data_IF_996370212829
#
_entry.id   IF_996370212829
#
_cell.length_a   1.000
_cell.length_b   1.000
_cell.length_c   1.000
_cell.angle_alpha   90.00
_cell.angle_beta   90.00
_cell.angle_gamma   90.00
#
_symmetry.space_group_name_H-M   'P 1'
#
loop_
_entity.id
_entity.type
_entity.pdbx_description
1 polymer ?
#
# COMPACT_ATOMS: atom_id res chain seq x y z
N UNK A 1 4.97 -8.60 11.34
CA UNK A 1 4.05 -7.03 11.01
C UNK A 1 4.58 -6.94 9.59
N UNK A 2 3.79 -7.19 8.24
CA UNK A 2 4.39 -6.21 7.20
C UNK A 2 4.22 -4.94 7.54
N UNK A 3 4.96 -4.32 7.15
CA UNK A 3 5.19 -2.57 7.19
C UNK A 3 5.08 -2.03 5.77
N UNK A 4 3.88 -1.45 5.57
CA UNK A 4 3.89 -0.51 4.11
C UNK A 4 3.95 1.11 4.38
N UNK A 5 4.52 1.56 3.68
CA UNK A 5 4.40 3.36 3.58
C UNK A 5 3.67 3.61 2.49
N UNK A 6 2.62 4.52 3.14
CA UNK A 6 2.00 5.12 1.67
C UNK A 6 2.30 6.87 1.80
N UNK A 7 2.78 7.01 0.60
CA UNK A 7 3.15 8.46 0.28
C UNK A 7 2.49 9.28 -1.08
N UNK A 8 2.27 10.31 -1.38
CA UNK A 8 1.98 11.23 -2.21
C UNK A 8 3.17 11.73 -2.32
N UNK A 9 3.49 11.83 -4.18
CA UNK A 9 4.65 12.19 -4.84
C UNK A 9 4.01 12.66 -6.38
N UNK A 10 4.30 14.67 -6.40
CA UNK A 10 3.90 15.13 -7.35
C UNK A 10 5.21 14.69 -8.62
N UNK A 11 4.62 15.06 -9.93
CA UNK A 11 4.73 14.39 -11.11
C UNK A 11 6.36 15.18 -11.37
N UNK A 12 6.21 16.62 -10.46
CA UNK A 12 7.44 17.70 -10.83
C UNK A 12 8.71 17.21 -9.64
N UNK A 13 9.03 16.28 -9.18
CA UNK A 13 9.57 15.63 -8.26
C UNK A 13 10.52 14.56 -8.49
N UNK A 14 10.35 13.98 -10.00
CA UNK A 14 11.00 13.21 -10.84
C UNK A 14 12.49 12.62 -10.01
N UNK A 15 13.26 14.38 -10.12
CA UNK A 15 14.26 14.22 -10.13
C UNK A 15 15.00 14.28 -8.87
N UNK A 16 14.13 14.99 -7.62
CA UNK A 16 14.71 13.97 -6.24
C UNK A 16 14.25 12.61 -6.23
N UNK A 17 13.30 12.50 -6.41
CA UNK A 17 12.67 10.71 -6.66
C UNK A 17 14.00 9.89 -6.76
N UNK A 18 14.33 9.91 -8.08
CA UNK A 18 15.92 9.92 -8.56
C UNK A 18 16.99 9.56 -7.61
N UNK A 19 17.36 11.46 -7.17
CA UNK A 19 18.41 11.03 -6.07
C UNK A 19 17.90 10.28 -4.80
N UNK A 20 16.96 10.50 -4.07
CA UNK A 20 16.50 9.75 -3.22
C UNK A 20 17.03 8.44 -3.10
N UNK A 21 16.66 7.59 -4.36
CA UNK A 21 16.60 6.48 -4.84
C UNK A 21 17.97 6.10 -4.84
N UNK A 22 19.11 6.54 -5.49
CA UNK A 22 20.43 6.82 -5.47
C UNK A 22 21.43 6.70 -3.84
N UNK A 23 20.74 7.56 -3.33
CA UNK A 23 21.51 7.48 -1.52
C UNK A 23 20.74 6.70 -1.15
N UNK A 24 19.21 5.95 -1.24
CA UNK A 24 19.05 4.47 -0.44
C UNK A 24 19.96 3.09 -0.61
N UNK A 25 20.23 3.42 -2.08
CA UNK A 25 21.07 2.50 -2.93
C UNK A 25 22.11 2.41 -2.43
N UNK A 26 22.97 3.70 -2.59
CA UNK A 26 24.76 4.07 -1.78
C UNK A 26 24.62 3.53 -0.94
N UNK A 27 23.86 3.95 0.44
CA UNK A 27 23.72 3.77 1.52
C UNK A 27 23.73 2.19 1.76
N UNK A 28 22.83 1.46 1.35
CA UNK A 28 22.74 0.14 1.13
C UNK A 28 23.53 -0.86 1.03
N UNK A 29 24.37 -0.29 0.01
CA UNK A 29 25.33 -0.70 -0.76
C UNK A 29 27.10 -0.82 -0.06
N UNK A 30 26.92 0.14 0.67
CA UNK A 30 27.99 0.66 1.71
C UNK A 30 27.71 -0.20 2.53
N UNK A 31 26.73 -0.09 3.07
CA UNK A 31 26.08 -1.23 4.90
C UNK A 31 26.41 -2.61 4.66
N UNK A 32 26.45 -3.28 3.27
CA UNK A 32 26.52 -4.61 3.35
C UNK A 32 25.42 -5.56 3.75
N UNK A 33 24.07 -4.75 4.45
CA UNK A 33 22.94 -5.26 4.98
C UNK A 33 21.65 -5.18 4.11
N UNK A 34 21.22 -5.86 4.19
CA UNK A 34 19.76 -6.06 3.33
C UNK A 34 18.95 -4.86 3.73
N UNK A 35 18.68 -3.87 3.37
CA UNK A 35 17.50 -2.81 4.08
C UNK A 35 16.08 -3.63 4.16
N UNK A 36 15.37 -3.24 4.91
CA UNK A 36 14.10 -3.86 5.24
C UNK A 36 13.13 -3.79 4.09
N UNK A 37 12.78 -4.85 3.78
CA UNK A 37 12.12 -4.81 2.48
C UNK A 37 10.09 -4.10 2.81
N UNK A 38 10.67 -2.75 3.00
CA UNK A 38 9.03 -2.29 3.27
C UNK A 38 8.26 -2.25 1.63
N UNK A 39 7.06 -2.67 1.60
CA UNK A 39 6.48 -1.94 0.41
C UNK A 39 6.00 -0.31 0.35
N UNK A 40 6.09 0.20 -0.44
CA UNK A 40 5.83 1.93 -0.57
C UNK A 40 4.69 1.51 -1.80
N UNK A 41 3.32 2.33 -1.56
CA UNK A 41 2.67 2.46 -2.08
C UNK A 41 2.79 4.24 -2.71
N UNK A 42 3.18 4.17 -4.21
CA UNK A 42 3.27 5.90 -4.36
C UNK A 42 1.89 6.71 -5.26
N UNK A 43 1.40 7.69 -4.76
CA UNK A 43 0.06 7.72 -5.41
C UNK A 43 0.26 9.52 -5.95
N UNK A 44 0.09 10.01 -6.72
CA UNK A 44 0.30 11.35 -7.75
C UNK A 44 0.02 12.65 -6.83
N UNK A 45 -0.89 12.28 -6.05
CA UNK A 45 -1.81 13.21 -5.42
C UNK A 45 -2.42 12.50 -4.14
N UNK A 46 -3.58 13.49 -3.23
CA UNK A 46 -4.22 13.24 -1.83
C UNK A 46 -5.47 12.49 -3.03
N UNK A 47 -5.93 13.39 -4.28
CA UNK A 47 -7.26 12.90 -4.83
C UNK A 47 -7.42 11.57 -5.51
N UNK A 48 -5.96 11.26 -5.64
CA UNK A 48 -5.57 9.81 -6.52
C UNK A 48 -5.27 8.75 -4.92
N UNK A 49 -5.38 9.17 -4.16
CA UNK A 49 -4.91 8.19 -3.01
C UNK A 49 -6.54 7.97 -2.65
N UNK A 50 -7.72 9.10 -2.32
CA UNK A 50 -8.31 8.92 -1.53
C UNK A 50 -9.96 8.47 -2.73
N UNK A 51 -8.94 8.44 -4.08
CA UNK A 51 -9.89 7.78 -5.25
C UNK A 51 -9.90 6.50 -4.92
N UNK A 52 -8.81 5.67 -4.34
CA UNK A 52 -8.06 4.21 -4.48
C UNK A 52 -8.59 3.55 -2.95
N UNK A 53 -8.40 4.22 -2.31
CA UNK A 53 -7.91 4.01 -0.93
C UNK A 53 -9.55 4.56 0.28
N UNK A 54 -10.77 3.99 -0.53
CA UNK A 54 -12.06 4.50 0.14
C UNK A 54 -12.46 4.22 1.31
N UNK A 55 -13.04 5.05 2.21
CA UNK A 55 -13.25 4.39 3.46
C UNK A 55 -14.00 2.83 3.78
N UNK A 56 -14.36 2.03 2.76
CA UNK A 56 -15.02 0.99 2.52
C UNK A 56 -13.94 -0.07 2.05
N UNK A 57 -12.95 0.51 1.36
CA UNK A 57 -11.59 -0.72 1.08
C UNK A 57 -10.47 -0.65 2.04
N UNK A 58 -10.26 0.50 2.81
CA UNK A 58 -10.09 0.60 3.98
C UNK A 58 -10.64 -0.67 5.11
N UNK A 59 -12.03 -0.70 5.13
CA UNK A 59 -12.55 -1.76 5.93
C UNK A 59 -12.11 -3.18 5.82
N UNK A 60 -12.29 -3.31 4.72
CA UNK A 60 -11.88 -4.25 3.68
C UNK A 60 -10.18 -4.81 4.41
N UNK A 61 -9.19 -4.24 3.98
CA UNK A 61 -7.94 -3.95 4.89
C UNK A 61 -7.89 -4.16 6.20
N UNK A 62 -8.61 -3.56 6.98
CA UNK A 62 -8.54 -3.86 8.57
C UNK A 62 -9.15 -4.95 8.83
N UNK A 63 -9.82 -5.72 8.06
CA UNK A 63 -10.24 -7.07 8.19
C UNK A 63 -9.45 -7.94 7.69
N UNK A 64 -8.71 -7.64 6.82
CA UNK A 64 -7.73 -9.28 6.16
C UNK A 64 -6.46 -9.11 7.19
N UNK A 65 -6.18 -7.99 7.96
CA UNK A 65 -5.07 -7.91 8.59
C UNK A 65 -5.58 -8.90 10.18
N UNK A 66 -6.90 -9.07 10.58
CA UNK A 66 -7.49 -9.51 11.59
C UNK A 66 -7.56 -10.98 11.07
N UNK A 67 -8.00 -11.51 9.84
CA UNK A 67 -8.38 -12.91 9.56
C UNK A 67 -7.56 -13.72 8.71
N UNK A 68 -6.68 -12.79 8.21
CA UNK A 68 -5.66 -13.23 7.08
C UNK A 68 -6.08 -13.28 5.87
N UNK A 69 -4.94 -14.16 4.85
CA UNK A 69 -5.75 -13.97 3.44
C UNK A 69 -6.74 -14.78 3.45
N UNK A 70 -7.57 -14.23 2.29
CA UNK A 70 -9.43 -15.12 2.16
C UNK A 70 -9.91 -15.16 1.08
N UNK A 71 -9.94 -16.01 0.50
CA UNK A 71 -11.18 -15.43 -0.83
C UNK A 71 -12.33 -14.40 -0.50
N UNK A 72 -12.67 -13.77 -1.53
CA UNK A 72 -13.38 -12.83 -1.36
C UNK A 72 -14.99 -13.39 -1.39
N UNK A 73 -15.37 -14.55 -1.01
CA UNK A 73 -16.36 -15.13 -0.28
C UNK A 73 -16.28 -15.00 1.00
N UNK A 74 -15.09 -15.77 1.25
CA UNK A 74 -14.53 -15.65 2.87
C UNK A 74 -14.54 -14.34 3.33
N UNK A 75 -14.04 -13.02 2.36
CA UNK A 75 -14.42 -11.85 3.27
C UNK A 75 -15.78 -11.40 3.51
N UNK A 76 -16.32 -11.50 2.51
CA UNK A 76 -17.66 -11.33 2.05
C UNK A 76 -18.64 -11.95 3.30
N UNK A 77 -18.49 -12.84 3.81
CA UNK A 77 -19.20 -13.45 4.97
C UNK A 77 -18.62 -13.09 6.10
N UNK A 78 -17.59 -12.90 6.16
CA UNK A 78 -17.02 -12.69 7.29
C UNK A 78 -17.32 -10.94 7.92
N UNK A 79 -17.59 -10.06 6.67
CA UNK A 79 -17.98 -9.02 7.08
C UNK A 79 -19.76 -8.83 7.02
N UNK A 80 -20.36 -9.90 6.33
CA UNK A 80 -21.50 -9.76 6.81
C UNK A 80 -21.78 -8.69 5.49
N UNK A 81 -21.50 -9.11 4.54
CA UNK A 81 -21.66 -8.22 3.55
C UNK A 81 -21.86 -8.68 1.72
N UNK A 82 -22.60 -8.53 0.99
CA UNK A 82 -22.59 -8.86 -0.34
C UNK A 82 -21.83 -8.75 -1.40
N UNK A 83 -21.31 -10.00 -1.84
CA UNK A 83 -20.09 -10.79 -2.53
C UNK A 83 -19.68 -9.72 -3.52
N UNK A 84 -20.96 -9.73 -4.29
CA UNK A 84 -20.29 -8.52 -5.56
C UNK A 84 -19.77 -6.82 -5.15
N UNK A 85 -20.44 -6.42 -3.77
CA UNK A 85 -20.07 -5.06 -3.50
C UNK A 85 -18.56 -5.89 -2.99
N UNK A 86 -18.34 -6.16 -2.60
CA UNK A 86 -16.83 -7.22 -1.90
C UNK A 86 -15.63 -7.06 -2.92
N UNK A 87 -16.39 -7.62 -3.89
CA UNK A 87 -15.56 -7.56 -5.31
C UNK A 87 -14.92 -5.90 -6.26
N UNK A 88 -15.75 -5.47 -6.14
CA UNK A 88 -16.12 -3.60 -6.37
C UNK A 88 -15.15 -2.95 -5.81
N UNK A 89 -15.01 -3.37 -4.56
CA UNK A 89 -14.14 -2.61 -3.86
C UNK A 89 -12.43 -3.81 -3.82
#
# INVERSE_FOLDING_TARGET
MSRAVIQIRHETDDMAAIKAMGERFAAAWKSGQQQDSVAVLTFSSPAQLFSVLTPKRWELIEHLQKIGPSSIRGLARSLDRGIKRVHED
#
